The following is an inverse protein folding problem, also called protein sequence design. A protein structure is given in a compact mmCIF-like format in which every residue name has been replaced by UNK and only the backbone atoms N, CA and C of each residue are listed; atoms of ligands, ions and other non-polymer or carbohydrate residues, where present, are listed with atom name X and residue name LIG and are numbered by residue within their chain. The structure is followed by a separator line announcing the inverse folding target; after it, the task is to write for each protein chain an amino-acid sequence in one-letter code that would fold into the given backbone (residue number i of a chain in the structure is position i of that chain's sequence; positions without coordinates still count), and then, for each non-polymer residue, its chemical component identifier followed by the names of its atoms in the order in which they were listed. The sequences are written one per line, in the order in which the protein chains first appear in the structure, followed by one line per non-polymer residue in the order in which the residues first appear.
data_IF_068203013227
#
_entry.id   IF_068203013227
#
_cell.length_a   1.000
_cell.length_b   1.000
_cell.length_c   1.000
_cell.angle_alpha   90.00
_cell.angle_beta   90.00
_cell.angle_gamma   90.00
#
_symmetry.space_group_name_H-M   'P 1'
#
loop_
_entity.id
_entity.type
_entity.pdbx_description
1 polymer ?
#
# COMPACT_ATOMS: atom_id res chain seq x y z
N UNK A 1 53.97 -7.57 -23.96
CA UNK A 1 53.27 -6.46 -23.21
C UNK A 1 51.74 -7.07 -22.59
N UNK A 2 52.60 -6.97 -21.21
CA UNK A 2 51.37 -7.59 -20.35
C UNK A 2 50.05 -6.85 -20.12
N UNK A 3 48.82 -6.65 -20.45
CA UNK A 3 47.83 -5.93 -20.41
C UNK A 3 46.67 -5.86 -19.42
N UNK A 4 47.06 -7.11 -18.56
CA UNK A 4 46.53 -7.32 -16.79
C UNK A 4 46.44 -6.53 -15.83
N UNK A 5 47.41 -5.21 -16.06
CA UNK A 5 47.61 -4.90 -14.79
C UNK A 5 47.03 -3.33 -15.30
N UNK A 6 46.48 -2.87 -16.28
CA UNK A 6 45.91 -1.73 -16.20
C UNK A 6 44.39 -1.63 -15.74
N UNK A 7 43.30 -2.77 -16.19
CA UNK A 7 42.31 -2.94 -15.89
C UNK A 7 41.64 -3.11 -14.24
N UNK A 8 42.86 -3.64 -13.56
CA UNK A 8 42.38 -3.36 -12.04
C UNK A 8 42.71 -2.36 -11.23
N UNK A 9 43.41 -1.64 -12.05
CA UNK A 9 43.88 -0.40 -11.05
C UNK A 9 42.99 0.82 -11.25
N UNK A 10 41.93 0.61 -12.73
CA UNK A 10 40.93 1.41 -12.70
C UNK A 10 39.73 1.43 -11.85
N UNK A 11 39.04 0.09 -11.58
CA UNK A 11 37.89 -0.10 -11.15
C UNK A 11 38.21 0.06 -9.59
N UNK A 12 39.69 -0.17 -8.88
CA UNK A 12 40.27 0.36 -8.00
C UNK A 12 40.08 1.93 -7.82
N UNK A 13 40.26 2.89 -8.74
CA UNK A 13 40.14 4.43 -8.55
C UNK A 13 38.55 4.95 -8.75
N UNK A 14 38.04 3.85 -9.21
CA UNK A 14 36.36 4.35 -9.53
C UNK A 14 35.82 4.05 -7.80
N UNK A 15 35.87 3.25 -7.35
CA UNK A 15 35.56 3.51 -5.43
C UNK A 15 34.19 2.63 -6.40
N UNK A 16 34.27 1.62 -6.85
CA UNK A 16 33.25 1.18 -7.12
C UNK A 16 33.33 -0.32 -5.65
N UNK A 17 33.45 -0.10 -5.15
CA UNK A 17 33.75 -0.70 -3.38
C UNK A 17 32.12 -1.75 -3.09
N UNK A 18 31.56 -3.01 -4.16
CA UNK A 18 31.07 -3.60 -3.38
C UNK A 18 30.95 -5.32 -3.40
N UNK A 19 31.57 -5.93 -2.39
CA UNK A 19 31.49 -7.34 -2.51
C UNK A 19 30.90 -7.93 -3.53
N UNK A 20 29.52 -7.51 -4.20
CA UNK A 20 29.30 -7.87 -5.59
C UNK A 20 29.54 -7.99 -6.49
N UNK A 21 30.17 -6.64 -7.04
CA UNK A 21 30.55 -6.45 -8.52
C UNK A 21 32.13 -7.25 -8.81
N UNK A 22 32.74 -7.71 -7.37
CA UNK A 22 34.08 -7.88 -7.56
C UNK A 22 33.68 -9.77 -7.87
N UNK A 23 32.16 -10.61 -7.62
CA UNK A 23 31.81 -11.45 -8.02
C UNK A 23 31.46 -11.43 -9.36
N UNK A 24 30.64 -10.84 -9.51
CA UNK A 24 30.56 -10.35 -11.09
C UNK A 24 31.67 -10.39 -12.05
N UNK A 25 32.38 -9.92 -11.86
CA UNK A 25 33.75 -9.81 -12.47
C UNK A 25 34.36 -11.11 -12.67
N UNK A 26 34.73 -12.14 -11.95
CA UNK A 26 35.15 -13.23 -11.78
C UNK A 26 34.30 -14.33 -12.10
N UNK A 27 32.30 -14.19 -12.61
CA UNK A 27 31.73 -15.05 -13.70
C UNK A 27 31.77 -14.40 -14.74
N UNK A 28 32.39 -13.53 -15.18
CA UNK A 28 32.59 -12.81 -16.68
C UNK A 28 30.80 -11.93 -17.05
N UNK A 29 30.46 -11.52 -15.97
CA UNK A 29 29.24 -11.07 -15.94
C UNK A 29 29.15 -9.64 -16.30
N UNK A 30 29.14 -9.05 -17.40
CA UNK A 30 29.08 -7.65 -17.08
C UNK A 30 27.33 -6.96 -16.86
N UNK A 31 27.75 -6.43 -15.92
CA UNK A 31 26.27 -6.01 -15.69
C UNK A 31 26.27 -4.37 -16.32
N UNK A 32 25.29 -4.50 -17.36
CA UNK A 32 25.07 -3.40 -18.59
C UNK A 32 24.48 -2.15 -17.40
N UNK A 33 24.75 -0.93 -17.89
CA UNK A 33 24.20 0.53 -17.30
C UNK A 33 22.36 0.00 -17.75
N UNK A 34 22.47 -0.24 -18.79
CA UNK A 34 21.15 -0.27 -19.29
C UNK A 34 20.33 -1.01 -18.37
N UNK A 35 20.28 -2.23 -17.74
CA UNK A 35 20.11 -3.30 -16.93
C UNK A 35 19.57 -2.95 -15.82
N UNK A 36 21.09 -1.66 -15.09
CA UNK A 36 21.16 -0.91 -14.04
C UNK A 36 19.53 0.26 -13.99
N UNK A 37 19.66 1.11 -14.80
CA UNK A 37 18.60 1.90 -15.12
C UNK A 37 17.49 1.17 -15.37
N UNK A 38 17.48 -0.11 -15.50
CA UNK A 38 15.77 -0.60 -15.65
C UNK A 38 15.51 -1.15 -14.78
N UNK A 39 16.35 -1.57 -13.66
CA UNK A 39 15.67 -2.65 -12.33
C UNK A 39 16.36 -1.94 -10.80
N UNK A 40 16.05 -0.38 -11.00
CA UNK A 40 16.31 0.60 -9.81
C UNK A 40 15.27 -0.36 -8.50
N UNK A 41 14.77 -1.19 -8.43
CA UNK A 41 13.84 -2.02 -7.64
C UNK A 41 12.31 -2.04 -8.01
N UNK A 42 11.96 -3.47 -7.35
CA UNK A 42 10.55 -3.63 -7.42
C UNK A 42 9.66 -2.40 -6.15
N UNK A 43 9.11 -1.82 -6.94
CA UNK A 43 8.01 -0.95 -5.88
C UNK A 43 6.86 -1.83 -5.26
N UNK A 44 6.17 -1.93 -3.88
CA UNK A 44 4.98 -2.19 -3.44
C UNK A 44 3.92 -2.09 -4.25
N UNK A 45 2.90 -2.73 -3.96
CA UNK A 45 1.77 -2.86 -4.84
C UNK A 45 1.02 -1.87 -4.06
N UNK A 46 -0.10 -1.19 -4.94
CA UNK A 46 -1.13 -0.14 -3.95
C UNK A 46 -2.73 -0.42 -4.94
N UNK A 47 -3.22 -0.74 -3.88
CA UNK A 47 -4.67 -0.86 -4.50
C UNK A 47 -5.72 0.30 -4.29
N UNK A 48 -6.37 0.84 -5.37
CA UNK A 48 -7.30 1.73 -5.03
C UNK A 48 -9.13 1.21 -5.21
N UNK A 49 -9.86 1.39 -3.87
CA UNK A 49 -11.12 0.93 -3.56
C UNK A 49 -12.04 2.13 -3.55
N UNK A 50 -13.07 2.44 -4.37
CA UNK A 50 -13.93 3.50 -4.36
C UNK A 50 -15.18 2.73 -3.76
N UNK A 51 -15.98 3.07 -3.11
CA UNK A 51 -17.34 2.66 -3.00
C UNK A 51 -18.34 3.60 -2.41
N UNK A 52 -19.44 3.65 -3.54
CA UNK A 52 -21.04 4.79 -3.15
C UNK A 52 -21.38 3.87 -2.60
N UNK A 53 -22.06 4.56 -1.26
CA UNK A 53 -22.80 4.19 -0.78
C UNK A 53 -23.94 5.36 -0.92
N UNK A 54 -25.11 4.61 -0.33
CA UNK A 54 -26.46 5.39 -0.63
C UNK A 54 -27.26 4.78 0.79
N UNK A 55 -27.90 5.71 1.69
CA UNK A 55 -28.24 4.93 2.93
C UNK A 55 -29.88 5.70 2.10
N UNK A 56 -30.70 4.71 2.68
CA UNK A 56 -32.21 4.32 2.19
C UNK A 56 -32.82 4.36 4.03
N UNK A 57 -32.33 4.64 5.06
CA UNK A 57 -32.63 4.79 6.38
C UNK A 57 -31.70 5.14 7.23
N UNK A 58 -32.41 5.76 7.65
CA UNK A 58 -31.26 6.33 9.09
C UNK A 58 -30.00 5.30 9.79
N UNK A 59 -30.89 3.86 10.06
CA UNK A 59 -29.80 3.09 10.37
C UNK A 59 -28.87 2.54 9.71
N UNK A 60 -28.77 2.80 8.29
CA UNK A 60 -27.93 2.32 7.16
C UNK A 60 -26.86 4.14 7.26
N UNK A 61 -27.74 4.85 7.42
CA UNK A 61 -26.35 6.46 7.69
C UNK A 61 -25.76 6.20 8.86
N UNK A 62 -26.19 5.57 9.77
CA UNK A 62 -25.53 5.46 11.00
C UNK A 62 -24.48 4.46 10.76
N UNK A 63 -24.88 3.44 9.92
CA UNK A 63 -23.68 2.30 9.80
C UNK A 63 -22.51 2.85 8.68
N UNK A 64 -22.66 3.84 7.59
CA UNK A 64 -22.04 4.32 7.39
C UNK A 64 -21.08 5.27 7.93
N UNK A 65 -21.33 5.85 8.58
CA UNK A 65 -20.67 6.45 9.74
C UNK A 65 -19.79 5.71 10.39
N UNK A 66 -20.24 4.45 11.35
CA UNK A 66 -19.30 3.57 11.60
C UNK A 66 -18.53 3.03 11.08
N UNK A 67 -18.63 2.30 9.62
CA UNK A 67 -17.36 2.23 8.77
C UNK A 67 -16.57 3.09 8.48
N UNK A 68 -17.00 4.62 7.86
CA UNK A 68 -15.83 5.46 8.23
C UNK A 68 -14.88 5.90 8.95
N UNK A 69 -15.78 5.47 10.60
CA UNK A 69 -14.93 5.90 11.90
C UNK A 69 -13.98 4.50 12.08
N UNK A 70 -14.60 3.69 11.78
CA UNK A 70 -13.55 2.17 11.93
C UNK A 70 -12.32 2.06 11.06
N UNK A 71 -12.41 2.78 9.72
CA UNK A 71 -11.44 3.03 9.17
C UNK A 71 -10.65 3.56 9.39
N UNK A 72 -11.01 5.03 9.98
CA UNK A 72 -10.09 6.09 10.28
C UNK A 72 -8.95 5.70 11.37
N UNK A 73 -9.71 4.88 12.29
CA UNK A 73 -9.45 5.02 13.93
C UNK A 73 -8.56 3.60 13.21
N UNK A 74 -8.47 3.02 12.23
CA UNK A 74 -7.28 1.74 12.27
C UNK A 74 -6.21 1.89 11.45
N UNK A 75 -6.45 3.23 10.82
CA UNK A 75 -5.55 3.71 9.89
C UNK A 75 -4.45 4.46 10.57
N UNK A 76 -4.95 5.06 10.94
CA UNK A 76 -3.90 6.21 12.04
C UNK A 76 -3.27 5.45 13.43
N UNK A 77 -2.26 5.87 13.85
CA UNK A 77 -1.14 5.53 14.61
C UNK A 77 -1.49 6.43 16.80
N UNK A 78 -1.69 5.06 17.42
CA UNK A 78 -1.84 5.57 18.81
C UNK A 78 -0.82 6.18 19.66
N UNK A 79 -0.73 6.72 20.28
CA UNK A 79 0.20 7.75 22.04
C UNK A 79 0.04 6.03 22.79
N UNK A 80 1.34 5.18 22.43
CA UNK A 80 1.55 4.66 24.00
C UNK A 80 1.06 5.22 25.54
N UNK A 81 0.35 4.57 25.95
CA UNK A 81 -0.17 5.21 27.53
C UNK A 81 -1.38 6.56 27.34
N UNK A 82 -1.81 6.76 26.38
CA UNK A 82 -3.11 7.57 26.17
C UNK A 82 -3.03 8.59 26.63
N UNK A 83 -1.55 8.64 26.73
CA UNK A 83 -1.26 10.63 26.65
C UNK A 83 -0.52 11.32 25.61
N UNK A 84 -0.73 12.50 25.33
CA UNK A 84 -0.38 13.13 24.10
C UNK A 84 1.17 13.53 24.37
N UNK A 85 1.68 13.74 25.59
CA UNK A 85 3.06 13.94 25.62
C UNK A 85 3.83 12.93 25.74
N UNK A 86 3.29 11.46 25.36
CA UNK A 86 4.33 10.51 25.05
C UNK A 86 5.11 10.78 23.73
N UNK A 87 5.99 10.12 23.52
CA UNK A 87 6.70 10.57 22.18
C UNK A 87 6.85 8.86 21.53
N UNK A 88 6.06 8.09 21.92
CA UNK A 88 5.70 6.85 21.52
C UNK A 88 4.73 6.69 20.69
N UNK A 89 4.83 6.42 19.47
CA UNK A 89 3.57 6.01 18.43
C UNK A 89 3.33 4.30 18.45
N UNK A 90 2.48 4.08 18.90
CA UNK A 90 2.13 2.43 18.02
C UNK A 90 1.65 2.11 16.44
N UNK A 91 2.33 1.49 15.72
CA UNK A 91 2.04 1.79 14.67
C UNK A 91 0.56 1.08 13.84
N UNK A 92 0.15 2.15 13.42
CA UNK A 92 -1.75 1.47 12.56
C UNK A 92 -1.77 0.19 12.57
N UNK A 93 -2.83 -0.40 12.91
CA UNK A 93 -3.25 -1.73 11.85
C UNK A 93 -3.27 -2.27 10.60
N UNK A 94 -3.11 -3.14 10.33
CA UNK A 94 -2.71 -3.54 9.26
C UNK A 94 -4.10 -4.27 8.40
N UNK A 95 -4.28 -4.70 6.90
CA UNK A 95 -5.73 -4.90 6.49
C UNK A 95 -5.34 -6.45 6.00
N UNK A 96 -5.75 -7.05 5.60
CA UNK A 96 -6.12 -8.38 5.24
C UNK A 96 -7.07 -7.84 3.68
N UNK A 97 -6.97 -8.17 2.85
CA UNK A 97 -8.00 -7.89 1.90
C UNK A 97 -7.94 -9.29 0.58
N UNK A 98 -9.48 -9.75 0.79
CA UNK A 98 -9.52 -10.61 0.32
C UNK A 98 -10.61 -10.48 -0.98
N UNK A 99 -10.68 -10.99 -2.25
CA UNK A 99 -11.94 -10.94 -2.93
C UNK A 99 -12.93 -12.39 -2.76
N UNK A 100 -14.07 -12.26 -1.97
CA UNK A 100 -14.96 -13.42 -1.42
C UNK A 100 -15.80 -13.89 -3.16
N UNK A 101 -15.57 -15.25 -3.07
CA UNK A 101 -17.41 -15.95 -4.37
C UNK A 101 -17.77 -16.58 -3.92
N UNK A 102 -19.16 -16.71 -3.49
CA UNK A 102 -20.04 -17.68 -2.63
C UNK A 102 -19.37 -18.16 -1.60
N UNK A 103 -19.04 -17.89 -0.85
CA UNK A 103 -18.20 -17.74 0.58
C UNK A 103 -16.97 -18.16 0.49
N UNK A 104 -16.12 -18.11 -0.38
CA UNK A 104 -14.59 -19.15 -1.20
C UNK A 104 -14.08 -17.68 -1.61
N UNK A 105 -12.64 -17.43 -1.58
CA UNK A 105 -11.52 -16.97 -2.19
C UNK A 105 -11.59 -17.57 -3.81
N UNK A 106 -11.49 -15.97 -4.18
CA UNK A 106 -11.94 -16.30 -5.49
C UNK A 106 -10.59 -16.46 -6.51
N UNK A 107 -10.64 -17.24 -6.73
CA UNK A 107 -9.52 -17.96 -7.06
C UNK A 107 -8.32 -17.41 -8.92
N UNK A 108 -9.92 -16.88 -9.54
CA UNK A 108 -9.56 -16.16 -10.54
C UNK A 108 -9.07 -14.44 -10.18
N UNK A 109 -8.79 -14.09 -9.04
CA UNK A 109 -8.48 -12.82 -8.42
C UNK A 109 -7.21 -13.00 -7.95
N UNK A 110 -6.22 -12.02 -8.55
CA UNK A 110 -4.50 -11.87 -7.62
C UNK A 110 -5.03 -11.98 -6.06
N UNK A 111 -4.15 -12.72 -5.21
CA UNK A 111 -4.36 -12.72 -3.78
C UNK A 111 -3.32 -11.41 -3.41
N UNK A 112 -3.75 -10.55 -2.47
CA UNK A 112 -3.64 -9.30 -1.96
C UNK A 112 -2.21 -10.05 -0.55
N UNK A 113 -1.32 -9.35 -0.32
CA UNK A 113 -0.74 -9.27 0.48
C UNK A 113 -0.98 -8.69 1.72
N UNK A 114 -0.75 -8.96 3.13
CA UNK A 114 -0.94 -7.71 4.16
C UNK A 114 -0.93 -6.36 4.03
N UNK A 115 -1.70 -5.09 3.55
CA UNK A 115 -1.61 -3.92 3.55
C UNK A 115 -1.99 -3.04 4.64
N UNK A 116 -1.04 -1.58 4.51
CA UNK A 116 -1.92 -0.35 5.67
C UNK A 116 -2.88 0.21 4.42
N UNK A 117 -3.35 0.66 5.03
CA UNK A 117 -3.84 2.22 4.67
C UNK A 117 -3.46 3.32 4.69
N UNK A 118 -2.86 3.72 3.50
CA UNK A 118 -2.24 4.91 3.43
C UNK A 118 -3.02 6.24 3.60
N UNK A 119 -4.24 5.86 2.40
CA UNK A 119 -5.00 7.32 2.61
C UNK A 119 -6.34 7.15 2.67
N UNK A 120 -7.01 7.51 3.03
CA UNK A 120 -8.40 7.36 2.80
C UNK A 120 -9.25 8.56 2.71
N UNK A 121 -9.70 8.95 1.30
CA UNK A 121 -10.96 10.48 0.92
C UNK A 121 -12.35 10.34 1.19
N UNK A 122 -13.00 10.84 2.05
CA UNK A 122 -14.64 10.98 1.78
C UNK A 122 -15.03 12.04 1.21
N UNK A 123 -15.94 11.47 0.54
CA UNK A 123 -16.78 12.80 -0.21
C UNK A 123 -18.24 12.79 0.08
N UNK A 124 -19.01 13.41 0.93
CA UNK A 124 -20.41 13.69 0.64
C UNK A 124 -21.22 14.58 0.08
N UNK A 125 -21.77 13.59 -0.48
CA UNK A 125 -22.64 14.04 -1.95
C UNK A 125 -22.28 13.39 -2.90
N UNK A 126 -22.85 13.26 -4.40
CA UNK A 126 -22.20 13.35 -5.43
C UNK A 126 -22.30 14.68 -6.39
N UNK A 127 -23.32 14.82 -7.45
CA UNK A 127 -22.71 16.00 -7.99
C UNK A 127 -23.57 17.25 -7.89
N UNK A 128 -24.28 17.36 -6.74
CA UNK A 128 -25.06 18.12 -5.94
C UNK A 128 -25.22 17.46 -4.66
N UNK A 129 -24.65 18.23 -3.63
CA UNK A 129 -25.21 18.02 -1.82
C UNK A 129 -26.02 18.08 -1.51
N UNK A 130 -26.73 17.00 -1.12
CA UNK A 130 -28.11 16.81 -1.00
C UNK A 130 -28.16 15.86 0.46
N UNK A 131 -29.00 16.14 1.61
CA UNK A 131 -29.41 15.58 2.73
C UNK A 131 -30.58 15.38 2.88
N UNK A 132 -31.15 14.14 3.72
CA UNK A 132 -32.43 13.40 4.45
C UNK A 132 -32.59 14.98 5.43
N UNK A 133 -33.86 14.80 5.72
CA UNK A 133 -34.52 15.57 6.86
C UNK A 133 -33.48 15.00 7.98
N UNK A 134 -32.57 16.08 8.73
CA UNK A 134 -32.28 16.38 9.83
C UNK A 134 -32.54 15.55 11.40
N UNK A 135 -31.95 15.31 12.11
CA UNK A 135 -32.21 14.86 13.50
C UNK A 135 -31.85 15.37 14.30
N UNK A 136 -32.01 15.51 15.65
CA UNK A 136 -31.02 15.99 16.67
C UNK A 136 -29.30 16.01 16.29
N UNK A 137 -28.90 15.32 15.75
CA UNK A 137 -27.49 14.91 15.58
C UNK A 137 -27.00 15.07 14.13
N UNK A 138 -27.86 16.03 13.05
CA UNK A 138 -27.31 16.43 11.92
C UNK A 138 -28.22 15.96 10.98
N UNK A 139 -27.97 16.18 9.85
CA UNK A 139 -28.59 15.73 8.46
C UNK A 139 -27.70 14.99 7.88
N UNK A 140 -27.95 13.77 7.69
CA UNK A 140 -27.58 12.83 6.88
C UNK A 140 -27.06 13.07 5.27
N UNK A 141 -25.72 13.08 4.66
CA UNK A 141 -25.82 13.06 3.40
C UNK A 141 -26.47 11.96 2.45
N UNK A 142 -27.32 12.57 1.63
CA UNK A 142 -27.79 11.30 0.32
C UNK A 142 -26.79 10.03 0.04
N UNK A 143 -25.71 10.71 -0.47
CA UNK A 143 -24.65 10.05 -0.81
C UNK A 143 -23.07 9.97 -0.09
N UNK A 144 -22.38 9.04 -0.26
CA UNK A 144 -21.05 9.23 0.72
C UNK A 144 -20.40 8.34 -0.65
N UNK A 145 -19.13 9.27 -0.76
CA UNK A 145 -18.14 8.01 -1.75
C UNK A 145 -16.79 8.16 -0.83
N UNK A 146 -16.52 6.86 -0.55
CA UNK A 146 -15.09 6.80 0.23
C UNK A 146 -13.93 6.17 -0.84
N UNK A 147 -12.72 6.64 -1.18
CA UNK A 147 -12.23 6.00 -1.58
C UNK A 147 -11.10 5.80 -0.17
N UNK A 148 -10.44 4.58 -0.65
CA UNK A 148 -9.55 3.95 -0.02
C UNK A 148 -8.00 3.48 -0.73
N UNK A 149 -6.97 4.08 -0.17
CA UNK A 149 -5.22 3.37 -1.15
C UNK A 149 -4.60 2.60 -0.12
N UNK A 150 -4.36 1.43 -0.43
CA UNK A 150 -3.93 0.47 0.37
C UNK A 150 -2.55 0.35 -0.26
N UNK A 151 -1.52 -0.28 0.48
CA UNK A 151 -0.31 -0.17 -0.11
C UNK A 151 0.09 -1.92 0.82
N UNK A 152 0.67 -2.99 0.17
CA UNK A 152 1.35 -3.99 0.70
C UNK A 152 2.40 -3.31 1.15
N UNK A 153 2.30 -4.50 2.44
CA UNK A 153 3.78 -4.08 2.97
C UNK A 153 4.96 -5.50 2.87
N UNK A 154 4.54 -6.23 2.13
CA UNK A 154 5.43 -7.32 1.66
C UNK A 154 5.94 -6.59 -0.08
N UNK A 155 6.85 -7.18 -0.51
CA UNK A 155 7.55 -7.18 -1.54
C UNK A 155 7.02 -8.36 -2.47
N UNK A 156 6.25 -8.44 -3.64
CA UNK A 156 6.27 -9.90 -4.36
C UNK A 156 7.11 -10.21 -5.45
N UNK A 157 7.95 -11.02 -4.78
CA UNK A 157 8.19 -11.88 -6.12
C UNK A 157 8.25 -12.95 -6.90
N UNK A 158 9.20 -13.72 -7.32
CA UNK A 158 8.49 -14.52 -8.80
C UNK A 158 7.87 -15.65 -7.73
N UNK A 159 8.07 -16.41 -6.45
CA UNK A 159 7.60 -17.12 -5.89
C UNK A 159 6.75 -16.97 -5.22
N UNK A 160 6.25 -16.07 -4.96
CA UNK A 160 5.11 -15.33 -4.49
C UNK A 160 3.99 -15.41 -5.54
N UNK A 161 4.36 -15.24 -6.72
CA UNK A 161 3.22 -15.26 -7.93
C UNK A 161 2.89 -16.52 -8.28
N UNK A 162 4.24 -17.70 -8.01
CA UNK A 162 3.33 -19.18 -7.93
C UNK A 162 2.40 -19.62 -6.82
N UNK A 163 2.49 -19.06 -5.82
CA UNK A 163 1.26 -18.83 -4.80
C UNK A 163 0.23 -18.13 -5.24
N UNK A 164 -0.49 -17.63 -6.10
CA UNK A 164 -1.49 -16.90 -6.63
C UNK A 164 -1.86 -15.01 -6.31
N UNK A 165 -0.45 -14.20 -5.99
CA UNK A 165 -0.08 -13.23 -5.54
C UNK A 165 0.23 -12.24 -6.52
#
# INVERSE_FOLDING_TARGET
WSWSRGLGDVYKRQGLGGIREGQFAKEGAIISDRMELAFKGINKRQFQYTFKMIPRSQAEADEIRKIIFTFKQNMLPEFVGGNRAGRRLRVPNTFDIQYMYKGKQNEYLHHISTCVLETMSVQYGGDRYKTFPGNSEGAPPVETQITLNFKEMELITRERVFEGF
#
